data_IF_925858231820
#
_entry.id   IF_925858231820
#
_cell.length_a   1.000
_cell.length_b   1.000
_cell.length_c   1.000
_cell.angle_alpha   90.00
_cell.angle_beta   90.00
_cell.angle_gamma   90.00
#
_symmetry.space_group_name_H-M   'P 1'
#
loop_
_entity.id
_entity.type
_entity.pdbx_description
1 polymer ?
#
# COMPACT_ATOMS: atom_id res chain seq x y z
N UNK A 1 11.95 44.24 -32.88
CA UNK A 1 10.93 44.00 -32.69
C UNK A 1 9.65 43.45 -33.46
N UNK A 2 9.92 44.44 -34.28
CA UNK A 2 8.31 44.04 -35.22
C UNK A 2 8.77 42.70 -36.30
N UNK A 3 9.75 42.13 -36.13
CA UNK A 3 10.34 40.93 -36.81
C UNK A 3 9.44 39.78 -36.50
N UNK A 4 9.32 39.17 -35.37
CA UNK A 4 8.86 38.01 -34.53
C UNK A 4 7.03 37.71 -34.81
N UNK A 5 6.57 39.37 -35.12
CA UNK A 5 5.09 38.78 -35.70
C UNK A 5 5.03 39.34 -37.04
N UNK A 6 5.23 39.75 -37.70
CA UNK A 6 5.18 39.83 -38.88
C UNK A 6 4.96 38.26 -39.77
N UNK A 7 5.38 36.94 -39.79
CA UNK A 7 4.63 35.96 -40.38
C UNK A 7 3.41 35.69 -40.01
N UNK A 8 2.96 36.04 -38.90
CA UNK A 8 1.27 35.97 -38.10
C UNK A 8 0.55 37.09 -38.98
N UNK A 9 1.25 38.18 -38.58
CA UNK A 9 0.24 39.40 -39.45
C UNK A 9 0.11 38.86 -41.05
N UNK A 10 1.14 38.54 -41.78
CA UNK A 10 1.01 38.05 -42.72
C UNK A 10 0.23 37.12 -43.10
N UNK A 11 -0.10 36.36 -42.62
CA UNK A 11 -0.74 34.77 -42.51
C UNK A 11 -2.41 35.68 -42.12
N UNK A 12 -2.78 36.50 -41.17
CA UNK A 12 -4.08 37.02 -40.75
C UNK A 12 -4.40 38.26 -41.85
N UNK A 13 -3.78 38.94 -42.65
CA UNK A 13 -3.78 39.68 -43.83
C UNK A 13 -4.44 38.96 -44.98
N UNK A 14 -4.32 37.54 -45.31
CA UNK A 14 -4.46 36.81 -46.61
C UNK A 14 -6.04 35.60 -45.82
N UNK A 15 -6.39 36.22 -44.46
CA UNK A 15 -7.73 35.03 -43.94
C UNK A 15 -9.10 36.57 -44.38
N UNK A 16 -9.62 35.99 -45.05
CA UNK A 16 -11.40 36.42 -44.79
C UNK A 16 -11.98 36.52 -43.47
N UNK A 17 -12.62 37.61 -43.72
CA UNK A 17 -13.28 38.20 -41.87
C UNK A 17 -14.18 37.01 -41.22
N UNK A 18 -14.36 35.65 -41.62
CA UNK A 18 -15.04 35.05 -40.59
C UNK A 18 -13.72 33.76 -40.13
N UNK A 19 -12.46 33.52 -40.77
CA UNK A 19 -11.68 33.17 -40.44
C UNK A 19 -10.22 33.59 -39.36
N UNK A 20 -10.50 35.03 -39.44
CA UNK A 20 -9.82 36.10 -38.38
C UNK A 20 -10.50 35.57 -37.14
N UNK A 21 -11.72 35.24 -37.28
CA UNK A 21 -12.12 35.37 -35.58
C UNK A 21 -12.27 34.07 -35.60
N UNK A 22 -12.18 32.71 -36.10
CA UNK A 22 -11.91 31.29 -36.17
C UNK A 22 -10.36 31.34 -35.49
N UNK A 23 -9.76 32.27 -35.91
CA UNK A 23 -7.76 32.01 -35.88
C UNK A 23 -8.10 32.78 -34.10
N UNK A 24 -8.39 33.49 -33.90
CA UNK A 24 -8.41 34.30 -32.55
C UNK A 24 -9.43 33.35 -31.42
N UNK A 25 -10.43 32.85 -31.61
CA UNK A 25 -11.02 31.87 -31.08
C UNK A 25 -9.96 30.69 -30.56
N UNK A 26 -9.53 30.34 -31.83
CA UNK A 26 -8.65 28.88 -31.27
C UNK A 26 -7.27 29.55 -30.79
N UNK A 27 -6.91 30.31 -30.63
CA UNK A 27 -6.06 31.04 -29.59
C UNK A 27 -6.56 31.15 -28.02
N UNK A 28 -7.86 31.20 -27.71
CA UNK A 28 -8.30 30.72 -25.75
C UNK A 28 -8.77 29.50 -26.25
N UNK A 29 -9.06 28.96 -27.25
CA UNK A 29 -9.88 27.64 -27.16
C UNK A 29 -8.66 26.32 -26.98
N UNK A 30 -7.72 26.49 -27.07
CA UNK A 30 -6.67 25.44 -27.45
C UNK A 30 -5.95 25.53 -25.90
N UNK A 31 -5.42 27.14 -25.08
CA UNK A 31 -4.85 26.99 -23.68
C UNK A 31 -6.41 26.35 -22.91
N UNK A 32 -7.76 26.30 -23.03
CA UNK A 32 -8.59 25.78 -22.26
C UNK A 32 -8.84 25.23 -22.62
N UNK A 33 -9.35 24.27 -23.37
CA UNK A 33 -9.24 22.50 -23.75
C UNK A 33 -7.73 21.68 -23.03
N UNK A 34 -6.35 22.81 -23.19
CA UNK A 34 -5.75 22.01 -22.76
C UNK A 34 -5.56 21.73 -21.31
N UNK A 35 -5.74 22.91 -20.55
CA UNK A 35 -5.84 23.07 -18.89
C UNK A 35 -7.51 21.98 -18.62
N UNK A 36 -8.31 22.03 -19.49
CA UNK A 36 -9.42 21.12 -19.33
C UNK A 36 -9.05 19.25 -19.49
N UNK A 37 -8.37 19.42 -20.28
CA UNK A 37 -7.50 17.44 -20.46
C UNK A 37 -6.46 17.56 -19.15
N UNK A 38 -5.80 18.38 -18.87
CA UNK A 38 -4.78 18.17 -17.38
C UNK A 38 -6.15 18.04 -16.58
N UNK A 39 -6.49 18.68 -16.24
CA UNK A 39 -7.84 18.57 -15.23
C UNK A 39 -8.58 17.46 -15.22
N UNK A 40 -9.21 16.61 -16.57
CA UNK A 40 -9.77 15.17 -16.55
C UNK A 40 -8.74 14.55 -16.06
N UNK A 41 -7.36 14.19 -16.77
CA UNK A 41 -6.29 13.47 -16.29
C UNK A 41 -6.23 13.34 -15.10
N UNK A 42 -5.93 14.24 -14.36
CA UNK A 42 -5.19 14.44 -13.37
C UNK A 42 -6.46 13.73 -12.07
N UNK A 43 -8.00 14.51 -12.59
CA UNK A 43 -9.28 13.65 -11.94
C UNK A 43 -9.23 11.95 -11.93
N UNK A 44 -8.81 11.26 -13.31
CA UNK A 44 -8.98 10.67 -13.20
C UNK A 44 -7.50 9.89 -12.44
N UNK A 45 -6.84 10.14 -12.71
CA UNK A 45 -5.70 9.58 -11.54
C UNK A 45 -5.95 9.21 -10.35
N UNK A 46 -6.44 10.36 -10.08
CA UNK A 46 -6.77 10.83 -8.31
C UNK A 46 -8.61 8.96 -8.13
N UNK A 47 -9.12 9.04 -8.78
CA UNK A 47 -9.88 7.90 -9.04
C UNK A 47 -9.12 7.01 -8.79
N UNK A 48 -8.37 6.68 -9.87
CA UNK A 48 -7.46 5.15 -9.89
C UNK A 48 -6.53 5.20 -8.46
N UNK A 49 -6.35 6.16 -7.71
CA UNK A 49 -5.73 6.22 -6.44
C UNK A 49 -7.07 5.54 -5.18
N UNK A 50 -8.27 6.47 -5.31
CA UNK A 50 -8.77 6.06 -4.73
C UNK A 50 -9.23 4.85 -4.31
N UNK A 51 -9.72 4.11 -6.11
CA UNK A 51 -9.68 2.73 -6.00
C UNK A 51 -8.94 1.66 -5.69
N UNK A 52 -7.50 2.37 -5.59
CA UNK A 52 -6.69 1.82 -4.47
C UNK A 52 -6.72 1.64 -2.97
N UNK A 53 -7.26 2.57 -3.03
CA UNK A 53 -7.27 2.71 -1.25
C UNK A 53 -8.56 1.44 -1.09
N UNK A 54 -9.70 1.15 -1.74
CA UNK A 54 -10.38 0.51 -1.16
C UNK A 54 -9.63 -1.31 -0.96
N UNK A 55 -8.82 -1.63 -2.61
CA UNK A 55 -8.05 -2.38 -2.12
C UNK A 55 -7.00 -2.62 -1.48
N UNK A 56 -6.04 -1.73 -0.79
CA UNK A 56 -5.71 -1.54 0.19
C UNK A 56 -6.09 -1.88 1.29
N UNK A 57 -7.45 -1.52 1.95
CA UNK A 57 -8.24 -1.82 2.92
C UNK A 57 -8.64 -3.20 2.79
N UNK A 58 -9.44 -3.91 2.12
CA UNK A 58 -9.61 -5.19 1.41
C UNK A 58 -8.43 -6.14 1.50
N UNK A 59 -6.85 -5.42 1.85
CA UNK A 59 -5.61 -5.92 2.11
C UNK A 59 -5.44 -6.06 3.42
N UNK A 60 -5.89 -4.87 4.03
CA UNK A 60 -5.02 -4.82 5.55
C UNK A 60 -6.17 -5.50 6.20
N UNK A 61 -7.16 -6.20 6.22
CA UNK A 61 -8.32 -6.73 7.28
C UNK A 61 -7.42 -8.18 7.28
N UNK A 62 -7.04 -8.95 6.42
CA UNK A 62 -6.93 -10.44 7.12
C UNK A 62 -5.15 -9.74 7.30
N UNK A 63 -4.64 -9.14 7.45
CA UNK A 63 -2.98 -8.90 7.84
C UNK A 63 -2.99 -8.68 8.96
N UNK A 64 -4.51 -7.73 9.49
CA UNK A 64 -4.24 -7.43 10.90
C UNK A 64 -5.05 -8.68 11.53
N UNK A 65 -5.56 -9.33 11.22
CA UNK A 65 -5.98 -10.61 11.86
C UNK A 65 -4.46 -11.22 11.98
N UNK A 66 -3.82 -11.65 10.97
CA UNK A 66 -2.91 -11.82 11.49
C UNK A 66 -1.37 -11.59 12.52
N UNK A 67 -1.66 -10.28 12.27
CA UNK A 67 -1.02 -9.69 13.68
C UNK A 67 -1.36 -9.84 14.17
N UNK A 68 -2.38 -10.18 15.11
CA UNK A 68 -3.31 -9.91 16.38
C UNK A 68 -2.93 -11.84 16.74
N UNK A 69 -2.73 -12.73 15.85
CA UNK A 69 -3.16 -13.93 16.04
C UNK A 69 -1.51 -14.42 16.07
N UNK A 70 -0.56 -13.62 15.52
CA UNK A 70 0.95 -13.62 15.79
C UNK A 70 1.04 -13.30 17.07
N UNK A 71 0.43 -11.97 17.47
CA UNK A 71 0.72 -11.40 18.77
C UNK A 71 0.27 -12.55 19.94
N UNK A 72 -0.63 -13.21 20.03
CA UNK A 72 -1.76 -14.50 20.33
C UNK A 72 -0.90 -15.54 20.37
N UNK A 73 0.18 -15.93 19.66
CA UNK A 73 1.00 -16.78 19.60
C UNK A 73 2.57 -16.56 20.80
N UNK A 74 2.83 -15.09 20.58
CA UNK A 74 3.72 -14.92 21.21
C UNK A 74 3.46 -14.80 22.65
N UNK A 75 2.21 -14.61 23.09
CA UNK A 75 2.24 -14.53 24.55
C UNK A 75 2.06 -15.76 25.20
N UNK A 76 1.40 -16.73 24.32
CA UNK A 76 1.46 -17.95 25.16
C UNK A 76 2.88 -18.44 25.21
N UNK A 77 3.68 -18.41 24.10
CA UNK A 77 4.81 -19.33 23.84
C UNK A 77 6.00 -18.48 25.53
N UNK A 78 5.67 -17.08 25.59
CA UNK A 78 6.18 -17.06 26.96
C UNK A 78 5.43 -17.22 28.04
N UNK A 79 4.25 -17.51 28.18
CA UNK A 79 3.96 -17.91 29.32
C UNK A 79 3.77 -19.59 29.65
N UNK A 80 4.17 -20.02 28.46
CA UNK A 80 4.42 -21.67 28.37
C UNK A 80 6.09 -21.90 29.46
N UNK A 81 6.72 -20.62 29.08
CA UNK A 81 7.85 -20.82 29.70
C UNK A 81 7.78 -20.52 31.25
N UNK A 82 6.95 -20.08 31.96
CA UNK A 82 5.88 -19.57 33.32
C UNK A 82 5.70 -21.03 33.72
N UNK A 83 5.29 -22.27 33.29
CA UNK A 83 4.73 -23.69 33.42
C UNK A 83 2.69 -23.46 33.41
N UNK A 84 2.38 -22.16 32.82
CA UNK A 84 1.08 -22.22 33.09
C UNK A 84 0.22 -23.02 31.78
N UNK A 85 0.92 -22.89 30.93
CA UNK A 85 -0.24 -23.24 29.29
C UNK A 85 -0.13 -24.58 29.00
N UNK A 86 -1.57 -25.01 28.90
CA UNK A 86 -1.50 -26.44 28.03
C UNK A 86 -1.70 -26.45 26.65
N UNK A 87 -0.73 -27.74 26.63
CA UNK A 87 -0.26 -27.83 24.64
C UNK A 87 -1.13 -27.85 23.45
N UNK A 88 -2.63 -27.61 23.77
CA UNK A 88 -3.61 -27.74 23.19
C UNK A 88 -3.79 -25.94 23.18
N UNK A 89 -3.21 -25.50 23.88
CA UNK A 89 -3.62 -23.46 23.41
C UNK A 89 -3.20 -23.28 22.13
N UNK A 90 -1.66 -23.58 22.44
CA UNK A 90 -0.93 -23.10 21.39
C UNK A 90 -1.12 -23.73 19.67
N UNK A 91 -1.49 -25.23 20.36
CA UNK A 91 -2.15 -25.94 19.09
C UNK A 91 -3.26 -25.21 17.99
N UNK A 92 -3.95 -24.56 18.93
CA UNK A 92 -5.28 -23.79 18.50
C UNK A 92 -4.80 -22.34 17.76
N UNK A 93 -3.65 -22.15 18.49
CA UNK A 93 -3.34 -20.58 17.73
C UNK A 93 -2.61 -20.67 16.69
N UNK A 94 -1.62 -22.17 16.47
CA UNK A 94 -0.80 -22.68 15.41
C UNK A 94 -2.15 -22.76 14.22
N UNK A 95 -3.20 -23.62 14.07
CA UNK A 95 -4.53 -23.60 13.21
C UNK A 95 -4.95 -22.11 13.07
N UNK A 96 -4.61 -21.21 13.56
CA UNK A 96 -5.52 -19.88 13.54
C UNK A 96 -4.58 -19.21 12.37
N UNK A 97 -3.32 -19.25 12.72
CA UNK A 97 -1.93 -19.00 12.13
C UNK A 97 -2.04 -19.17 11.09
N UNK A 98 -1.97 -20.67 10.59
CA UNK A 98 -2.15 -21.08 9.49
C UNK A 98 -3.54 -20.81 9.02
N UNK A 99 -4.65 -20.79 9.02
CA UNK A 99 -5.69 -20.06 8.47
C UNK A 99 -5.31 -18.60 8.25
N UNK A 100 -4.80 -17.81 8.82
CA UNK A 100 -4.50 -16.26 8.43
C UNK A 100 -3.63 -16.23 7.40
N UNK A 101 -2.56 -16.86 7.61
CA UNK A 101 -1.66 -16.91 6.29
C UNK A 101 -2.56 -17.46 5.25
N UNK A 102 -3.24 -18.37 5.03
CA UNK A 102 -4.03 -18.78 3.96
C UNK A 102 -4.92 -17.63 3.27
N UNK A 103 -5.42 -16.72 4.17
CA UNK A 103 -6.28 -16.34 3.92
C UNK A 103 -5.59 -14.69 3.18
N UNK A 104 -4.27 -14.42 3.75
CA UNK A 104 -3.45 -12.93 3.62
C UNK A 104 -3.03 -13.61 2.11
N UNK A 105 -2.50 -15.16 1.75
CA UNK A 105 -2.19 -15.44 0.34
C UNK A 105 -3.21 -15.56 -0.61
N UNK A 106 -4.63 -15.58 0.01
CA UNK A 106 -6.03 -15.42 -1.05
C UNK A 106 -6.32 -14.33 -1.67
N UNK A 107 -5.72 -13.04 -1.07
CA UNK A 107 -5.75 -11.73 -0.73
C UNK A 107 -4.77 -11.24 -1.70
N UNK A 108 -3.55 -11.49 -1.21
CA UNK A 108 -2.24 -11.59 -2.15
C UNK A 108 -2.07 -11.75 -3.70
N UNK A 109 -2.29 -12.95 -4.11
CA UNK A 109 -2.75 -13.57 -5.04
C UNK A 109 -3.41 -12.53 -5.97
N UNK A 110 -4.97 -11.91 -5.32
CA UNK A 110 -5.31 -10.97 -6.07
C UNK A 110 -5.05 -9.19 -6.36
N UNK A 111 -4.30 -9.27 -4.93
CA UNK A 111 -3.96 -7.71 -5.15
C UNK A 111 -2.72 -7.23 -4.88
N UNK A 112 -1.64 -8.49 -4.41
CA UNK A 112 -0.30 -8.36 -4.18
C UNK A 112 0.49 -7.50 -4.99
N UNK A 113 0.27 -8.18 -6.52
CA UNK A 113 0.64 -7.54 -7.47
C UNK A 113 0.88 -6.39 -8.15
N UNK A 114 -0.79 -5.72 -7.79
CA UNK A 114 -1.60 -4.41 -8.21
C UNK A 114 -0.62 -3.57 -6.82
N UNK A 115 -0.86 -4.16 -5.35
CA UNK A 115 0.03 -3.22 -4.41
C UNK A 115 1.20 -3.62 -4.35
N UNK A 116 2.40 -4.00 -4.96
CA UNK A 116 3.42 -4.23 -4.92
C UNK A 116 3.87 -4.70 -3.20
N UNK A 117 3.11 -5.23 -2.78
CA UNK A 117 2.93 -6.05 -1.68
C UNK A 117 3.61 -7.82 -1.05
N UNK A 118 3.52 -8.14 -2.30
CA UNK A 118 3.84 -9.88 -2.64
C UNK A 118 5.28 -10.14 -1.71
N UNK A 119 6.15 -9.20 -2.14
CA UNK A 119 7.83 -9.20 -1.79
C UNK A 119 7.63 -9.18 -0.44
N UNK A 120 7.00 -7.82 0.42
CA UNK A 120 6.73 -8.07 1.73
C UNK A 120 6.22 -9.05 2.26
N UNK A 121 5.09 -9.83 2.01
CA UNK A 121 4.69 -10.94 2.55
C UNK A 121 5.33 -11.85 2.03
N UNK A 122 5.53 -12.26 1.22
CA UNK A 122 6.63 -13.45 1.48
C UNK A 122 7.96 -13.37 2.61
N UNK A 123 8.47 -12.05 2.73
CA UNK A 123 9.34 -11.93 3.39
C UNK A 123 8.90 -12.49 5.31
N UNK A 124 7.57 -11.82 5.45
CA UNK A 124 7.22 -11.81 6.57
C UNK A 124 6.52 -13.59 6.39
N UNK A 125 6.12 -13.76 5.54
CA UNK A 125 6.09 -15.50 6.17
C UNK A 125 6.95 -16.39 6.45
N UNK A 126 7.62 -16.11 5.64
CA UNK A 126 9.43 -16.80 5.86
C UNK A 126 9.81 -16.80 7.13
N UNK A 127 9.93 -15.04 8.02
CA UNK A 127 10.19 -15.32 9.51
C UNK A 127 8.96 -16.03 10.46
N UNK A 128 7.80 -15.97 9.60
CA UNK A 128 7.04 -16.71 10.39
C UNK A 128 7.20 -18.19 10.70
N UNK A 129 7.60 -18.31 9.60
CA UNK A 129 7.67 -19.84 9.98
C UNK A 129 9.06 -20.65 10.45
N UNK A 130 9.89 -19.38 10.18
CA UNK A 130 10.87 -19.78 11.37
C UNK A 130 11.16 -19.83 12.46
N UNK A 131 10.22 -18.77 13.19
CA UNK A 131 10.04 -19.13 14.77
C UNK A 131 8.96 -19.94 15.11
N UNK A 132 8.12 -20.41 13.78
CA UNK A 132 7.66 -21.56 14.23
C UNK A 132 8.40 -22.95 14.28
N UNK A 133 9.50 -22.73 13.18
CA UNK A 133 10.54 -24.03 13.21
C UNK A 133 11.58 -24.12 14.42
N UNK A 134 11.66 -23.07 15.11
CA UNK A 134 12.73 -22.93 16.23
C UNK A 134 12.44 -23.53 17.13
N UNK A 135 12.70 -24.86 17.90
CA UNK A 135 12.56 -25.20 18.87
C UNK A 135 13.15 -24.44 20.48
N UNK A 136 11.59 -24.21 21.23
CA UNK A 136 11.14 -23.67 22.51
C UNK A 136 12.77 -24.06 23.23
N UNK A 137 14.09 -23.83 22.63
CA UNK A 137 15.44 -23.84 23.71
C UNK A 137 16.55 -22.82 23.23
N UNK A 138 15.43 -21.72 22.45
CA UNK A 138 16.80 -20.24 22.56
C UNK A 138 16.34 -19.19 23.95
N UNK A 139 17.29 -19.61 25.07
CA UNK A 139 17.35 -18.93 25.93
C UNK A 139 16.47 -17.98 27.04
N UNK A 140 16.91 -18.42 28.27
CA UNK A 140 15.40 -17.39 28.91
C UNK A 140 16.17 -16.15 29.05
N UNK A 141 15.39 -15.11 28.82
CA UNK A 141 15.85 -13.80 29.33
C UNK A 141 15.81 -13.43 30.38
N UNK A 142 16.80 -13.53 30.57
CA UNK A 142 16.98 -13.53 32.44
C UNK A 142 15.78 -12.34 32.82
N UNK A 143 15.37 -13.01 33.71
CA UNK A 143 14.25 -12.02 34.18
C UNK A 143 14.91 -11.23 35.14
N UNK A 144 15.85 -11.18 35.56
CA UNK A 144 16.83 -10.36 36.53
C UNK A 144 17.05 -8.59 36.12
N UNK A 145 16.97 -8.42 34.63
CA UNK A 145 16.76 -7.18 34.26
C UNK A 145 15.56 -6.58 33.36
N UNK A 146 14.59 -6.89 34.30
CA UNK A 146 13.35 -5.70 34.09
C UNK A 146 13.61 -5.08 35.40
N UNK A 147 14.03 -4.88 36.38
CA UNK A 147 14.09 -4.36 37.23
C UNK A 147 14.71 -2.90 37.31
N UNK A 148 16.04 -3.24 36.69
CA UNK A 148 16.80 -2.52 36.85
C UNK A 148 17.06 -1.40 35.89
N UNK A 149 16.51 -1.40 34.67
CA UNK A 149 16.52 -0.60 33.65
C UNK A 149 15.54 0.63 34.16
N UNK A 150 14.67 0.79 35.18
CA UNK A 150 13.89 1.80 35.48
C UNK A 150 13.91 2.34 36.49
N UNK A 151 15.21 2.49 37.22
CA UNK A 151 16.27 3.15 38.29
C UNK A 151 17.89 3.13 36.93
N UNK A 152 17.98 4.22 36.31
CA UNK A 152 19.14 4.66 35.74
C UNK A 152 18.84 5.77 34.43
#
# INVERSE_FOLDING_TARGET
MKSVFAPAVALLNRLTYPRKFAVIGLLFALPLGLVTFFLISELNDRIAFSAKEQLGNEYLRPVQQFASDLRDHRGLTWARADQENTPEELRRVDERLQRDIQEVDAVDRRLGAMLRSTQLWTAIKGKCRALQSTPTTAAPVDPANRHTAMIA
#
